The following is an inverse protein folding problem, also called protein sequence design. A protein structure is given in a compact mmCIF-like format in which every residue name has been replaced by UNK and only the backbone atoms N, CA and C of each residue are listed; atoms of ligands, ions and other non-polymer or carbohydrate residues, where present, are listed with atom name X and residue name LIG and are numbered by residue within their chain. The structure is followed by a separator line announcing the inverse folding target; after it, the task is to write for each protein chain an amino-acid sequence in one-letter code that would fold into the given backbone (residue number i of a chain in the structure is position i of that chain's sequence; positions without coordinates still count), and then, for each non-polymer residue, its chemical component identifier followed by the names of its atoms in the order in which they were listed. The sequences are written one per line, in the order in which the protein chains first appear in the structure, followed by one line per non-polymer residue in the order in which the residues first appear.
data_IF_643129657777
#
_entry.id   IF_643129657777
#
_cell.length_a   1.000
_cell.length_b   1.000
_cell.length_c   1.000
_cell.angle_alpha   90.00
_cell.angle_beta   90.00
_cell.angle_gamma   90.00
#
_symmetry.space_group_name_H-M   'P 1'
#
loop_
_entity.id
_entity.type
_entity.pdbx_description
1 polymer ?
#
# COMPACT_ATOMS: atom_id res chain seq x y z
N UNK A 1 -6.40 7.37 2.06
CA UNK A 1 -6.72 6.41 2.46
C UNK A 1 -5.69 6.01 3.98
N UNK A 2 -6.40 5.31 4.80
CA UNK A 2 -5.93 5.13 6.49
C UNK A 2 -4.51 4.70 6.30
N UNK A 3 -4.02 3.72 5.56
CA UNK A 3 -2.82 3.41 5.67
C UNK A 3 -1.90 4.24 4.71
N UNK A 4 -1.47 5.02 3.85
CA UNK A 4 -0.66 6.21 3.48
C UNK A 4 -0.40 7.15 4.78
N UNK A 5 -1.90 7.38 5.15
CA UNK A 5 -1.21 8.71 6.75
C UNK A 5 -0.60 7.84 7.81
N UNK A 6 -0.86 6.76 8.07
CA UNK A 6 -0.65 5.41 9.46
C UNK A 6 1.18 5.25 8.62
N UNK A 7 1.46 5.40 7.52
CA UNK A 7 3.03 5.42 6.93
C UNK A 7 3.67 6.39 7.38
N UNK A 8 3.50 7.52 7.11
CA UNK A 8 3.83 8.78 7.31
C UNK A 8 3.90 8.89 8.07
N UNK A 9 2.54 9.19 9.44
CA UNK A 9 3.02 9.48 10.54
C UNK A 9 4.28 8.49 11.40
N UNK A 10 4.14 7.07 10.57
CA UNK A 10 5.47 6.61 11.22
C UNK A 10 6.92 6.81 10.85
N UNK A 11 7.26 7.29 9.49
CA UNK A 11 7.83 7.96 9.09
C UNK A 11 8.45 8.94 9.37
N UNK A 12 7.48 10.21 10.03
CA UNK A 12 7.14 11.56 10.69
C UNK A 12 8.20 10.92 12.40
N UNK A 13 8.14 10.11 12.71
CA UNK A 13 8.32 9.84 13.91
C UNK A 13 9.98 9.07 14.07
N UNK A 14 9.86 8.17 13.33
CA UNK A 14 10.66 7.86 13.06
C UNK A 14 12.03 8.96 12.32
N UNK A 15 11.83 9.58 11.74
CA UNK A 15 12.63 11.08 11.56
C UNK A 15 12.76 11.81 12.72
N UNK A 16 12.11 11.80 13.96
CA UNK A 16 12.38 12.91 14.61
C UNK A 16 13.59 11.98 15.62
N UNK A 17 13.91 10.56 15.72
CA UNK A 17 14.50 10.36 17.06
C UNK A 17 15.54 10.37 16.67
N UNK A 18 16.39 10.71 17.59
CA UNK A 18 18.33 11.07 16.90
C UNK A 18 18.76 10.07 17.11
N UNK A 19 18.58 8.65 17.01
CA UNK A 19 19.40 7.80 17.48
C UNK A 19 19.34 6.77 15.65
N UNK A 20 18.17 7.60 14.66
CA UNK A 20 17.84 6.67 13.68
C UNK A 20 18.85 7.73 12.92
N UNK A 21 19.58 7.04 11.58
CA UNK A 21 19.84 7.81 10.49
C UNK A 21 19.43 7.89 9.57
N UNK A 22 18.92 9.30 10.00
CA UNK A 22 18.20 9.43 8.33
C UNK A 22 18.39 9.24 6.83
N UNK A 23 19.75 9.06 6.34
CA UNK A 23 20.27 8.76 5.40
C UNK A 23 19.70 7.15 4.96
N UNK A 24 19.58 6.30 5.98
CA UNK A 24 19.02 4.96 5.51
C UNK A 24 17.77 4.16 5.45
N UNK A 25 16.38 5.44 5.86
CA UNK A 25 15.15 5.22 5.84
C UNK A 25 15.17 4.46 5.23
N UNK A 26 14.43 3.10 4.82
CA UNK A 26 14.05 1.99 3.67
C UNK A 26 12.44 1.65 3.83
N UNK A 27 11.85 1.73 2.95
CA UNK A 27 10.54 1.10 2.46
C UNK A 27 10.18 -0.25 2.77
N UNK A 28 9.95 -1.49 3.38
CA UNK A 28 10.13 -2.67 2.56
C UNK A 28 8.05 -2.51 2.75
N UNK A 29 7.62 -3.46 1.67
CA UNK A 29 5.73 -3.32 2.02
C UNK A 29 5.57 -4.97 1.35
N UNK A 30 4.40 -5.42 1.43
CA UNK A 30 4.09 -6.77 0.89
C UNK A 30 2.92 -6.62 0.75
N UNK A 31 2.34 -7.29 -0.42
CA UNK A 31 0.67 -6.66 -1.23
C UNK A 31 0.23 -5.56 -1.02
N UNK A 32 -0.88 -5.10 -0.39
CA UNK A 32 -1.25 -3.37 -0.60
C UNK A 32 -0.22 -2.71 0.17
N UNK A 33 0.41 -3.59 1.08
CA UNK A 33 1.15 -2.65 2.06
C UNK A 33 2.62 -2.22 0.98
N UNK A 34 2.85 -2.86 -0.11
CA UNK A 34 4.04 -2.55 -0.80
C UNK A 34 3.42 -1.33 -1.81
N UNK A 35 2.06 -1.93 -2.25
CA UNK A 35 1.12 -0.56 -2.76
C UNK A 35 1.90 0.81 -2.17
N UNK A 36 1.14 0.64 -0.75
CA UNK A 36 1.33 2.02 -0.12
C UNK A 36 2.75 2.31 0.36
N UNK A 37 2.98 1.59 0.01
CA UNK A 37 4.88 2.17 0.01
C UNK A 37 5.16 2.98 -0.67
N UNK A 38 5.15 2.49 -1.99
CA UNK A 38 5.40 3.12 -3.13
C UNK A 38 4.80 4.64 -3.72
N UNK A 39 3.33 4.72 -3.11
CA UNK A 39 2.74 5.36 -3.14
C UNK A 39 3.13 6.57 -2.33
N UNK A 40 3.76 6.16 -0.77
CA UNK A 40 4.27 7.41 0.05
C UNK A 40 5.95 7.43 -0.40
N UNK A 41 6.40 6.69 -1.25
CA UNK A 41 7.70 7.15 -1.16
C UNK A 41 7.60 7.74 -2.67
N UNK A 42 7.02 7.55 -3.62
CA UNK A 42 6.93 8.85 -4.57
C UNK A 42 6.62 10.24 -4.15
N UNK A 43 6.18 10.27 -3.38
CA UNK A 43 5.54 11.79 -2.71
C UNK A 43 6.61 12.11 -1.51
N UNK A 44 7.29 11.59 -0.81
CA UNK A 44 8.08 11.33 0.53
C UNK A 44 9.20 11.26 0.25
N UNK A 45 10.84 12.52 0.01
CA UNK A 45 12.11 12.19 -0.70
C UNK A 45 12.53 12.10 0.77
N UNK A 46 12.31 11.60 2.22
CA UNK A 46 13.35 11.27 3.40
C UNK A 46 13.40 9.33 2.55
N UNK A 47 12.58 9.04 2.03
CA UNK A 47 12.95 7.31 1.80
C UNK A 47 14.35 7.11 0.94
N UNK A 48 14.91 6.29 1.34
CA UNK A 48 15.81 6.05 1.06
C UNK A 48 16.24 4.65 -0.51
N UNK A 49 15.44 3.95 0.21
CA UNK A 49 15.03 2.91 -0.71
C UNK A 49 13.89 1.99 -0.33
N UNK A 50 13.25 1.58 -1.83
CA UNK A 50 12.23 0.54 -1.70
C UNK A 50 11.72 -0.71 -1.96
N UNK A 51 11.26 -1.62 -0.97
CA UNK A 51 11.13 -3.04 -1.71
C UNK A 51 9.63 -3.29 -1.39
N UNK A 52 9.41 -3.55 -2.83
CA UNK A 52 7.97 -3.98 -2.83
C UNK A 52 8.25 -6.32 -3.13
N UNK A 53 6.68 -6.46 -1.94
CA UNK A 53 6.51 -7.98 -2.02
C UNK A 53 5.93 -7.93 -2.58
N UNK A 54 5.00 -8.96 -3.81
CA UNK A 54 3.88 -9.61 -4.65
C UNK A 54 3.18 -8.29 -4.60
N UNK A 55 3.50 -6.86 -5.06
CA UNK A 55 2.88 -5.75 -5.42
C UNK A 55 1.78 -5.96 -6.61
N UNK A 56 0.45 -5.77 -6.18
CA UNK A 56 -0.30 -5.59 -7.82
C UNK A 56 -0.20 -4.01 -7.67
N UNK A 57 -0.04 -4.03 -9.12
CA UNK A 57 0.23 -2.40 -9.96
C UNK A 57 -1.46 -2.07 -10.01
N UNK A 58 -1.69 -2.43 -9.89
CA UNK A 58 -3.45 -2.13 -9.80
C UNK A 58 -4.54 -2.45 -8.91
N UNK A 59 -5.46 -2.66 -8.42
CA UNK A 59 -6.41 -2.70 -7.66
C UNK A 59 -7.60 -3.44 -7.87
N UNK A 60 -7.64 -3.55 -9.49
CA UNK A 60 -8.92 -4.44 -10.56
C UNK A 60 -9.58 -5.06 -9.62
N UNK A 61 -9.08 -6.19 -9.47
CA UNK A 61 -9.16 -7.27 -8.42
C UNK A 61 -10.17 -7.08 -7.46
N UNK A 62 -10.22 -6.05 -6.60
CA UNK A 62 -11.20 -5.40 -5.30
C UNK A 62 -11.88 -4.36 -5.77
N UNK A 63 -11.90 -3.62 -7.07
CA UNK A 63 -12.40 -2.27 -7.25
C UNK A 63 -13.77 -2.87 -8.58
N UNK A 64 -13.38 -3.84 -9.65
CA UNK A 64 -13.95 -4.39 -10.61
C UNK A 64 -14.79 -5.86 -10.42
N UNK A 65 -15.34 -5.60 -9.22
CA UNK A 65 -16.25 -6.89 -9.35
C UNK A 65 -17.69 -6.56 -9.09
N UNK A 66 -18.58 -8.10 -9.19
CA UNK A 66 -19.90 -7.56 -9.52
C UNK A 66 -20.60 -7.39 -8.11
N UNK A 67 -20.60 -7.80 -6.80
CA UNK A 67 -20.68 -7.82 -5.36
C UNK A 67 -19.58 -7.17 -4.43
N UNK A 68 -19.44 -5.69 -4.87
CA UNK A 68 -19.19 -5.01 -3.37
C UNK A 68 -19.09 -5.29 -2.18
N UNK A 69 -20.11 -5.59 -1.91
CA UNK A 69 -20.78 -6.08 -0.28
C UNK A 69 -19.49 -7.32 -0.17
N UNK A 70 -19.78 -7.88 -0.72
CA UNK A 70 -18.57 -9.93 -0.44
C UNK A 70 -17.10 -9.13 -0.46
N UNK A 71 -16.68 -8.15 -0.49
CA UNK A 71 -15.05 -8.20 -0.43
C UNK A 71 -15.30 -7.58 1.04
N UNK A 72 -16.40 -6.13 1.10
CA UNK A 72 -16.48 -6.16 2.90
C UNK A 72 -16.00 -7.58 3.52
N UNK A 73 -17.08 -8.34 3.46
CA UNK A 73 -17.77 -9.58 3.79
C UNK A 73 -16.15 -10.25 4.21
N UNK A 74 -15.56 -10.51 3.15
CA UNK A 74 -14.62 -11.24 2.77
C UNK A 74 -13.51 -10.55 3.71
N UNK A 75 -13.20 -9.43 4.25
CA UNK A 75 -12.48 -8.51 4.99
C UNK A 75 -12.56 -8.81 6.68
N UNK A 76 -14.05 -8.91 6.72
CA UNK A 76 -14.13 -9.03 8.15
C UNK A 76 -14.69 -10.42 8.32
N UNK A 77 -14.76 -11.38 7.65
CA UNK A 77 -14.44 -12.50 7.80
C UNK A 77 -12.45 -12.84 8.13
N UNK A 78 -11.82 -12.43 7.82
CA UNK A 78 -10.71 -12.51 7.91
C UNK A 78 -10.03 -12.01 9.23
N UNK A 79 -11.00 -10.65 9.67
CA UNK A 79 -10.57 -9.67 10.68
C UNK A 79 -9.50 -9.05 10.45
N UNK A 80 -9.72 -8.62 9.25
CA UNK A 80 -9.05 -7.13 8.48
C UNK A 80 -9.68 -5.92 8.96
N UNK A 81 -11.23 -6.32 9.13
CA UNK A 81 -12.41 -5.30 9.63
C UNK A 81 -13.12 -5.86 10.32
N UNK A 82 -12.73 -4.84 11.67
CA UNK A 82 -13.56 -5.25 12.87
C UNK A 82 -14.50 -4.64 13.29
N UNK A 83 -14.32 -3.18 12.95
CA UNK A 83 -15.93 -2.22 12.75
C UNK A 83 -17.06 -2.95 12.38
N UNK A 84 -17.87 -2.70 12.98
CA UNK A 84 -18.89 -3.39 12.85
C UNK A 84 -19.89 -1.76 11.99
N UNK A 85 -19.24 -0.67 12.26
CA UNK A 85 -19.95 0.04 11.39
C UNK A 85 -19.34 0.85 9.99
N UNK A 86 -18.07 0.13 10.04
CA UNK A 86 -16.94 0.40 8.84
C UNK A 86 -17.01 -0.76 8.05
N UNK A 87 -17.18 -0.44 6.19
CA UNK A 87 -17.25 1.49 5.60
C UNK A 87 -18.23 1.73 5.52
N UNK A 88 -18.26 3.26 6.15
CA UNK A 88 -19.96 3.97 6.04
C UNK A 88 -19.99 4.14 4.28
N UNK A 89 -19.01 3.97 3.44
CA UNK A 89 -19.53 3.72 2.17
C UNK A 89 -18.55 2.79 1.59
N UNK A 90 -19.20 1.19 1.39
CA UNK A 90 -18.55 0.18 0.32
C UNK A 90 -17.92 0.71 -0.61
N UNK A 91 -18.31 1.38 -1.29
CA UNK A 91 -18.34 1.81 -3.44
C UNK A 91 -16.64 2.61 -2.27
N UNK A 92 -16.87 4.04 -1.80
CA UNK A 92 -16.14 5.16 -1.39
C UNK A 92 -14.74 4.36 -0.99
N UNK A 93 -14.79 3.27 -0.06
CA UNK A 93 -13.77 2.72 0.35
C UNK A 93 -13.34 2.20 -0.88
N UNK A 94 -13.72 1.18 -1.47
CA UNK A 94 -12.86 0.67 -2.73
C UNK A 94 -12.66 1.29 -3.74
N UNK A 95 -12.90 2.74 -4.00
CA UNK A 95 -12.58 3.22 -4.64
C UNK A 95 -10.73 4.01 -4.00
N UNK A 96 -10.90 4.15 -3.16
CA UNK A 96 -9.83 3.95 -2.16
C UNK A 96 -8.57 3.46 -2.80
N UNK A 97 -8.74 2.02 -3.18
CA UNK A 97 -7.89 1.14 -3.74
C UNK A 97 -7.02 1.75 -4.91
N UNK A 98 -8.26 2.36 -6.00
CA UNK A 98 -7.64 2.85 -7.00
C UNK A 98 -6.86 4.19 -7.03
N UNK A 99 -6.55 4.93 -5.97
CA UNK A 99 -5.83 6.20 -5.42
C UNK A 99 -4.49 5.73 -5.21
N UNK A 100 -4.58 4.07 -4.75
CA UNK A 100 -3.23 4.16 -4.25
C UNK A 100 -2.28 3.27 -5.50
N UNK A 101 -2.99 2.83 -6.20
CA UNK A 101 -2.42 1.91 -7.93
C UNK A 101 -1.00 2.50 -7.96
N UNK A 102 -0.42 1.51 -7.59
CA UNK A 102 1.51 1.96 -7.83
C UNK A 102 1.92 2.48 -9.52
N UNK A 103 1.20 1.84 -11.05
CA UNK A 103 1.12 2.12 -11.95
C UNK A 103 1.17 3.37 -11.87
N UNK A 104 0.79 4.24 -11.33
CA UNK A 104 0.35 5.97 -11.28
C UNK A 104 1.61 6.50 -10.56
N UNK A 105 2.23 6.14 -9.49
CA UNK A 105 3.41 6.76 -8.71
C UNK A 105 4.43 6.01 -8.99
N UNK A 106 4.87 5.07 -9.83
CA UNK A 106 5.98 4.20 -9.59
C UNK A 106 6.93 5.20 -10.53
N UNK A 107 6.70 5.58 -11.25
CA UNK A 107 7.72 6.74 -11.61
C UNK A 107 8.09 7.99 -11.07
N UNK A 108 7.28 8.62 -10.11
CA UNK A 108 7.61 9.39 -8.68
C UNK A 108 8.16 8.96 -7.97
N UNK A 109 8.64 7.75 -7.75
CA UNK A 109 10.15 7.01 -6.77
C UNK A 109 11.34 7.60 -7.31
N UNK A 110 11.99 7.90 -8.81
CA UNK A 110 13.18 8.46 -9.26
C UNK A 110 13.83 9.25 -8.61
N UNK A 111 14.87 9.78 -8.28
CA UNK A 111 16.06 8.12 -8.45
C UNK A 111 16.17 6.99 -7.44
N UNK A 112 14.89 7.37 -6.03
CA UNK A 112 15.55 6.51 -5.15
C UNK A 112 15.74 4.74 -5.50
N UNK A 113 16.45 4.04 -5.07
CA UNK A 113 16.10 2.50 -5.62
C UNK A 113 15.15 1.73 -5.37
N UNK A 114 14.86 0.94 -6.12
CA UNK A 114 13.36 0.61 -6.22
C UNK A 114 13.72 -1.21 -6.48
N UNK A 115 13.54 -2.04 -5.37
CA UNK A 115 13.24 -3.39 -5.94
C UNK A 115 11.97 -4.25 -5.30
N UNK A 116 12.00 -4.52 -7.27
CA UNK A 116 10.46 -5.67 -6.95
C UNK A 116 10.87 -7.04 -7.09
N UNK A 117 9.75 -7.66 -6.02
CA UNK A 117 10.45 -9.01 -5.68
C UNK A 117 8.76 -9.73 -5.50
N UNK A 118 8.41 -10.75 -6.86
CA UNK A 118 7.41 -11.39 -7.23
C UNK A 118 7.42 -12.98 -7.24
N UNK A 119 6.49 -13.58 -6.44
CA UNK A 119 6.60 -15.29 -6.43
C UNK A 119 6.05 -15.43 -7.86
N UNK A 120 6.75 -16.75 -8.31
CA UNK A 120 6.15 -16.71 -9.54
C UNK A 120 5.33 -18.20 -9.24
N UNK A 121 4.68 -18.21 -8.02
CA UNK A 121 3.68 -19.25 -8.06
C UNK A 121 2.62 -18.55 -7.37
N UNK A 122 2.76 -16.87 -7.48
CA UNK A 122 1.56 -15.85 -6.36
C UNK A 122 0.10 -16.62 -7.82
N UNK A 123 -0.69 -16.95 -6.92
CA UNK A 123 -2.13 -17.08 -7.76
C UNK A 123 -3.54 -15.62 -7.26
N UNK A 124 -2.44 -14.96 -6.53
CA UNK A 124 -3.70 -13.97 -6.34
C UNK A 124 -3.52 -12.70 -6.79
N UNK A 125 -1.87 -12.10 -7.47
CA UNK A 125 -1.51 -10.90 -8.12
C UNK A 125 -0.41 -11.69 -9.43
N UNK A 126 -0.61 -11.22 -10.12
CA UNK A 126 -0.37 -11.42 -11.55
C UNK A 126 1.18 -11.47 -11.51
N UNK A 127 1.88 -11.94 -12.13
CA UNK A 127 3.10 -10.88 -12.40
C UNK A 127 3.45 -10.57 -13.65
#
# INVERSE_FOLDING_TARGET
MGWTRDLKAALDYLWALPEVDKSHLSLLGFSSGAAVSVYVASLDKRVSSVITCACPAEFTFLTEVDEPQSVVDHFRNIGAIRDKDFPYSVQEWLDGFRFISPIKYVAGISPTPLLLVHGSRDEVVDV
#
